data_IF_568176964201
#
_entry.id   IF_568176964201
#
_cell.length_a   1.000
_cell.length_b   1.000
_cell.length_c   1.000
_cell.angle_alpha   90.00
_cell.angle_beta   90.00
_cell.angle_gamma   90.00
#
_symmetry.space_group_name_H-M   'P 1'
#
loop_
_entity.id
_entity.type
_entity.pdbx_description
1 polymer ?
#
# COMPACT_ATOMS: atom_id res chain seq x y z
N UNK A 1 17.96 -10.22 0.35
CA UNK A 1 17.91 -8.94 1.07
C UNK A 1 16.21 -8.73 1.57
N UNK A 2 15.74 -9.40 2.32
CA UNK A 2 14.70 -9.70 3.14
C UNK A 2 14.39 -8.19 4.13
N UNK A 3 15.45 -7.62 4.72
CA UNK A 3 14.91 -6.24 5.79
C UNK A 3 15.22 -5.15 5.13
N UNK A 4 15.49 -4.93 3.88
CA UNK A 4 14.96 -3.50 3.27
C UNK A 4 13.39 -3.61 2.69
N UNK A 5 12.67 -4.54 2.65
CA UNK A 5 11.46 -5.09 2.21
C UNK A 5 10.28 -4.79 2.91
N UNK A 6 9.42 -4.06 3.13
CA UNK A 6 8.08 -4.29 4.19
C UNK A 6 7.20 -4.68 3.92
N UNK A 7 6.87 -5.42 4.47
CA UNK A 7 5.76 -6.56 4.77
C UNK A 7 4.54 -6.31 3.50
N UNK A 8 4.22 -4.07 3.99
CA UNK A 8 3.07 -3.53 3.52
C UNK A 8 3.49 -3.63 1.84
N UNK A 9 4.69 -3.47 1.37
CA UNK A 9 5.12 -3.14 0.22
C UNK A 9 4.78 -4.18 -0.64
N UNK A 10 3.71 -3.81 -1.30
CA UNK A 10 3.25 -4.91 -2.44
C UNK A 10 3.63 -4.81 -3.98
N UNK A 11 4.04 -3.70 -4.81
CA UNK A 11 4.22 -3.22 -5.93
C UNK A 11 5.63 -3.74 -6.24
N UNK A 12 5.82 -4.14 -7.40
CA UNK A 12 7.42 -4.79 -8.12
C UNK A 12 7.94 -6.01 -7.00
N UNK A 13 7.03 -6.76 -6.08
CA UNK A 13 7.78 -7.72 -5.40
C UNK A 13 6.96 -9.15 -6.16
N UNK A 14 8.59 -10.23 -6.23
CA UNK A 14 7.92 -11.48 -6.58
C UNK A 14 6.76 -12.29 -5.76
N UNK A 15 5.50 -12.68 -6.18
CA UNK A 15 4.67 -13.59 -4.78
C UNK A 15 3.95 -12.50 -4.51
N UNK A 16 3.89 -11.34 -4.54
CA UNK A 16 2.89 -10.36 -3.96
C UNK A 16 2.22 -9.44 -4.96
N UNK A 17 0.88 -9.62 -5.71
CA UNK A 17 0.02 -9.34 -6.58
C UNK A 17 -0.87 -8.58 -6.03
N UNK A 18 -0.71 -7.33 -7.15
CA UNK A 18 -1.54 -6.30 -6.87
C UNK A 18 -3.38 -6.10 -6.14
N UNK A 19 -3.39 -7.37 -6.52
CA UNK A 19 -4.97 -7.57 -6.23
C UNK A 19 -5.14 -7.77 -4.78
N UNK A 20 -3.82 -8.63 -4.20
CA UNK A 20 -3.99 -8.80 -2.95
C UNK A 20 -3.75 -7.08 -2.08
N UNK A 21 -3.41 -6.51 -2.54
CA UNK A 21 -2.91 -4.93 -2.36
C UNK A 21 -4.66 -4.45 -1.87
N UNK A 22 -5.35 -4.43 -2.85
CA UNK A 22 -6.36 -3.87 -3.17
C UNK A 22 -7.29 -4.61 -1.73
N UNK A 23 -7.31 -5.78 -2.02
CA UNK A 23 -8.20 -6.31 -1.12
C UNK A 23 -7.78 -6.15 0.44
N UNK A 24 -6.29 -5.61 1.01
CA UNK A 24 -6.25 -5.18 2.37
C UNK A 24 -6.48 -3.99 2.36
N UNK A 25 -6.31 -3.15 1.24
CA UNK A 25 -6.67 -1.73 1.64
C UNK A 25 -8.41 -1.48 1.71
N UNK A 26 -9.39 -2.59 0.63
CA UNK A 26 -10.60 -2.67 1.23
C UNK A 26 -11.14 -2.82 2.57
N UNK A 27 -10.43 -4.00 3.27
CA UNK A 27 -10.58 -4.76 4.17
C UNK A 27 -10.25 -3.21 5.81
N UNK A 28 -9.27 -3.40 5.49
CA UNK A 28 -8.68 -1.77 6.45
C UNK A 28 -9.55 -1.02 6.18
N UNK A 29 -10.03 -0.51 5.17
CA UNK A 29 -11.54 0.72 5.26
C UNK A 29 -12.51 0.09 6.37
N UNK A 30 -13.11 -0.91 5.65
CA UNK A 30 -14.28 -1.20 6.13
C UNK A 30 -14.29 -1.72 7.46
N UNK A 31 -12.82 -2.18 8.24
CA UNK A 31 -12.69 -2.48 9.95
C UNK A 31 -12.99 -0.76 10.09
N UNK A 32 -12.00 0.22 9.83
CA UNK A 32 -12.06 1.28 9.96
C UNK A 32 -13.83 1.80 10.18
N UNK A 33 -14.50 1.54 9.41
CA UNK A 33 -16.08 2.03 9.18
C UNK A 33 -16.71 1.50 9.94
N UNK A 34 -16.67 -0.21 10.15
CA UNK A 34 -17.21 -1.01 10.74
C UNK A 34 -17.02 -0.12 12.52
N UNK A 35 -16.05 -0.09 13.21
CA UNK A 35 -15.35 0.20 14.35
C UNK A 35 -15.38 2.08 14.77
N UNK A 36 -16.61 2.81 13.58
CA UNK A 36 -16.32 4.42 13.55
C UNK A 36 -15.19 4.89 13.79
N UNK A 37 -14.18 4.31 13.79
CA UNK A 37 -12.73 4.82 13.68
C UNK A 37 -12.90 5.67 12.47
N UNK A 38 -12.33 7.01 13.30
CA UNK A 38 -11.94 8.05 12.09
C UNK A 38 -10.49 7.63 11.69
N UNK A 39 -10.75 8.06 10.18
CA UNK A 39 -10.01 7.60 9.14
C UNK A 39 -9.72 8.41 7.81
N UNK A 40 -8.59 8.42 7.50
CA UNK A 40 -8.21 9.47 6.27
C UNK A 40 -7.47 8.42 5.60
N UNK A 41 -7.89 8.29 3.97
CA UNK A 41 -6.92 7.81 2.86
C UNK A 41 -6.19 8.72 2.50
N UNK A 42 -5.08 8.78 2.31
CA UNK A 42 -4.03 9.64 1.68
C UNK A 42 -3.45 8.80 0.84
N UNK A 43 -4.04 8.96 -0.93
CA UNK A 43 -2.92 8.55 -2.26
C UNK A 43 -2.10 9.55 -2.28
N UNK A 44 -0.78 9.06 -2.45
CA UNK A 44 0.39 9.81 -3.02
C UNK A 44 0.71 9.06 -4.16
N UNK A 45 0.87 9.89 -5.29
CA UNK A 45 1.84 9.41 -6.80
C UNK A 45 2.77 10.55 -6.47
N UNK A 46 3.80 9.62 -7.39
CA UNK A 46 5.12 10.76 -7.84
C UNK A 46 5.49 10.94 -9.23
N UNK A 47 5.85 12.30 -9.29
CA UNK A 47 5.72 12.80 -10.49
C UNK A 47 7.37 12.34 -11.40
N UNK A 48 7.34 11.36 -12.37
CA UNK A 48 8.73 10.88 -12.79
C UNK A 48 9.68 10.24 -11.98
N UNK A 49 9.32 9.48 -10.98
CA UNK A 49 9.97 8.92 -10.39
C UNK A 49 11.14 7.82 -10.71
N UNK A 50 11.56 7.55 -11.89
CA UNK A 50 12.54 6.72 -11.83
C UNK A 50 13.94 8.23 -12.55
N UNK A 51 12.80 9.03 -13.43
CA UNK A 51 13.99 10.19 -13.44
C UNK A 51 14.54 10.99 -12.11
N UNK A 52 13.92 10.97 -11.39
CA UNK A 52 14.30 12.40 -9.88
C UNK A 52 15.13 11.16 -8.78
N UNK A 53 15.22 10.09 -8.98
CA UNK A 53 16.37 8.96 -8.25
C UNK A 53 17.46 9.30 -8.16
N UNK A 54 18.22 10.21 -6.90
CA UNK A 54 19.22 10.29 -6.99
C UNK A 54 20.25 9.27 -6.22
#
# INVERSE_FOLDING_TARGET
MPLIIDERQSAFIEGRHLLQSALIANEVVEEAKRRQKPCIVFKVDYKKVYDSVS
#
